data_IF_626296503235
#
_entry.id   IF_626296503235
#
_cell.length_a   1.000
_cell.length_b   1.000
_cell.length_c   1.000
_cell.angle_alpha   90.00
_cell.angle_beta   90.00
_cell.angle_gamma   90.00
#
_symmetry.space_group_name_H-M   'P 1'
#
loop_
_entity.id
_entity.type
_entity.pdbx_description
1 polymer ?
#
# COMPACT_ATOMS: atom_id res chain seq x y z
N UNK A 1 -29.50 -2.07 -14.55
CA UNK A 1 -28.59 -3.28 -14.60
C UNK A 1 -28.33 -3.07 -13.48
N UNK A 2 -27.85 -4.24 -12.78
CA UNK A 2 -27.31 -4.75 -11.68
C UNK A 2 -26.39 -4.20 -11.20
N UNK A 3 -25.93 -3.30 -10.73
CA UNK A 3 -24.25 -3.14 -9.73
C UNK A 3 -23.70 -4.36 -9.94
N UNK A 4 -22.99 -5.03 -10.60
CA UNK A 4 -21.68 -6.23 -11.01
C UNK A 4 -21.17 -6.08 -9.39
N UNK A 5 -21.18 -7.16 -8.80
CA UNK A 5 -20.67 -7.11 -7.32
C UNK A 5 -19.14 -6.73 -7.82
N UNK A 6 -17.78 -6.10 -7.24
CA UNK A 6 -16.78 -6.01 -7.49
C UNK A 6 -16.18 -7.26 -6.93
N UNK A 7 -15.21 -8.02 -7.35
CA UNK A 7 -14.89 -9.29 -6.41
C UNK A 7 -13.08 -8.52 -5.99
N UNK A 8 -12.97 -9.08 -4.90
CA UNK A 8 -11.44 -9.15 -4.33
C UNK A 8 -10.58 -9.68 -4.46
N UNK A 9 -9.58 -9.37 -4.94
CA UNK A 9 -8.03 -10.20 -5.36
C UNK A 9 -7.05 -9.74 -4.70
N UNK A 10 -5.75 -10.09 -3.81
CA UNK A 10 -4.95 -9.35 -3.35
C UNK A 10 -3.82 -10.15 -4.41
N UNK A 11 -2.89 -8.91 -4.23
CA UNK A 11 -1.63 -9.11 -5.05
C UNK A 11 -0.54 -9.11 -3.41
N UNK A 12 0.33 -9.87 -3.74
CA UNK A 12 1.55 -9.84 -2.63
C UNK A 12 2.88 -9.82 -3.67
N UNK A 13 3.47 -8.89 -2.80
CA UNK A 13 5.33 -8.36 -3.22
C UNK A 13 6.04 -8.81 -2.37
N UNK A 14 7.15 -9.16 -2.51
CA UNK A 14 8.53 -9.26 -2.19
C UNK A 14 9.40 -8.41 -2.60
N UNK A 15 9.70 -7.21 -1.53
CA UNK A 15 11.12 -6.35 -1.37
C UNK A 15 12.62 -6.99 -1.46
N UNK A 16 12.83 -6.37 -2.14
CA UNK A 16 14.71 -6.76 -1.84
C UNK A 16 15.45 -5.30 -1.91
N UNK A 17 16.04 -5.05 -1.03
CA UNK A 17 17.32 -4.13 -1.15
C UNK A 17 18.47 -4.00 -1.05
N UNK A 18 19.22 -3.08 -1.71
CA UNK A 18 20.52 -3.74 -1.89
C UNK A 18 21.28 -2.59 -0.97
N UNK A 19 21.66 -3.22 0.06
CA UNK A 19 22.69 -2.42 1.26
C UNK A 19 23.86 -1.75 0.70
N UNK A 20 24.37 -2.25 -0.39
CA UNK A 20 25.47 -1.69 -1.03
C UNK A 20 25.19 -0.71 -1.24
N UNK A 21 23.92 0.02 -1.85
CA UNK A 21 23.60 1.17 -2.05
C UNK A 21 23.80 2.07 -1.07
N UNK A 22 23.64 1.75 0.42
CA UNK A 22 23.86 2.25 1.60
C UNK A 22 25.57 2.75 1.74
N UNK A 23 26.37 2.69 1.31
CA UNK A 23 27.98 2.74 1.05
C UNK A 23 28.25 4.22 0.35
N UNK A 24 29.16 4.57 1.20
CA UNK A 24 29.58 6.40 0.28
C UNK A 24 30.41 6.09 -1.17
N UNK A 25 31.01 4.75 -1.32
CA UNK A 25 31.70 4.65 -2.13
C UNK A 25 30.82 3.67 -3.26
N UNK A 26 29.63 3.49 -3.00
CA UNK A 26 28.55 2.64 -4.10
C UNK A 26 28.82 3.06 -5.93
N UNK A 27 29.28 2.45 -6.77
CA UNK A 27 29.89 2.57 -8.05
C UNK A 27 28.13 2.27 -8.44
N UNK A 28 26.85 2.51 -8.19
CA UNK A 28 25.88 2.15 -8.48
C UNK A 28 25.47 0.57 -8.91
N UNK A 29 26.75 -0.16 -9.30
CA UNK A 29 26.30 -1.59 -9.46
C UNK A 29 26.92 -2.78 -8.59
N UNK A 30 27.29 -2.36 -7.60
CA UNK A 30 27.73 -3.35 -6.34
C UNK A 30 26.77 -4.19 -5.42
N UNK A 31 26.60 -5.36 -5.43
CA UNK A 31 25.63 -5.76 -5.20
C UNK A 31 25.61 -6.59 -3.54
N UNK A 32 25.00 -6.21 -2.80
CA UNK A 32 24.59 -6.66 -1.66
C UNK A 32 23.21 -6.68 -1.07
N UNK A 33 22.22 -7.98 -1.54
CA UNK A 33 21.25 -7.66 -1.37
C UNK A 33 20.73 -8.72 -0.32
N UNK A 34 19.38 -7.77 0.24
CA UNK A 34 18.81 -8.48 1.62
C UNK A 34 16.90 -8.43 1.39
N UNK A 35 16.56 -9.75 1.42
CA UNK A 35 15.15 -10.02 1.52
C UNK A 35 14.74 -8.93 2.66
N UNK A 36 13.10 -8.34 2.21
CA UNK A 36 12.46 -7.43 3.36
C UNK A 36 10.88 -7.92 3.48
N UNK A 37 9.78 -8.20 3.89
CA UNK A 37 8.72 -7.87 3.85
C UNK A 37 8.25 -7.30 2.64
N UNK A 38 7.81 -7.65 1.72
CA UNK A 38 6.49 -6.40 0.70
C UNK A 38 5.60 -6.05 0.91
N UNK A 39 4.90 -6.21 0.34
CA UNK A 39 3.81 -5.23 0.47
C UNK A 39 2.61 -6.15 -0.37
N UNK A 40 1.71 -5.83 0.82
CA UNK A 40 0.04 -6.61 0.52
C UNK A 40 -1.07 -5.29 -0.09
N UNK A 41 -1.36 -5.80 -1.81
CA UNK A 41 -2.15 -4.70 -2.12
C UNK A 41 -3.89 -5.62 -2.56
N UNK A 42 -4.98 -5.04 -1.64
CA UNK A 42 -6.22 -5.51 -2.52
C UNK A 42 -6.89 -4.91 -3.05
N UNK A 43 -7.12 -5.56 -4.71
CA UNK A 43 -7.77 -4.85 -5.66
C UNK A 43 -9.36 -5.05 -5.77
N UNK A 44 -10.05 -4.33 -6.28
CA UNK A 44 -11.08 -4.13 -6.37
C UNK A 44 -11.60 -4.22 -8.09
N UNK A 45 -12.00 -5.30 -8.74
CA UNK A 45 -12.04 -5.99 -9.84
C UNK A 45 -13.22 -6.53 -10.44
N UNK A 46 -13.49 -6.43 -11.35
CA UNK A 46 -14.68 -7.41 -11.98
C UNK A 46 -13.78 -8.60 -12.22
N UNK A 47 -13.47 -8.74 -12.72
CA UNK A 47 -12.27 -10.19 -12.95
C UNK A 47 -10.84 -10.48 -12.35
N UNK A 48 -10.71 -11.28 -12.13
CA UNK A 48 -8.87 -11.88 -12.17
C UNK A 48 -7.95 -11.20 -12.88
N UNK A 49 -8.69 -11.64 -14.19
CA UNK A 49 -7.76 -10.86 -15.33
C UNK A 49 -7.43 -9.66 -15.73
N UNK A 50 -8.27 -8.79 -14.93
CA UNK A 50 -8.41 -7.46 -15.03
C UNK A 50 -7.34 -7.25 -13.61
N UNK A 51 -7.88 -8.06 -12.36
CA UNK A 51 -7.03 -7.31 -11.16
C UNK A 51 -5.48 -7.70 -11.65
N UNK A 52 -4.80 -9.10 -12.30
CA UNK A 52 -4.07 -8.92 -12.96
C UNK A 52 -2.76 -7.78 -13.54
N UNK A 53 -3.78 -6.63 -14.15
CA UNK A 53 -2.81 -5.77 -14.62
C UNK A 53 -2.51 -4.33 -13.96
N UNK A 54 -2.86 -4.84 -12.51
CA UNK A 54 -2.33 -3.82 -11.44
C UNK A 54 -0.70 -4.32 -11.36
N UNK A 55 -0.51 -5.51 -11.46
CA UNK A 55 0.86 -6.03 -10.85
C UNK A 55 2.13 -5.27 -11.70
N UNK A 56 2.18 -5.34 -12.86
CA UNK A 56 3.44 -4.30 -13.39
C UNK A 56 2.95 -2.94 -13.01
N UNK A 57 2.02 -2.44 -12.39
CA UNK A 57 1.58 -1.12 -11.66
C UNK A 57 2.47 -1.33 -10.29
N UNK A 58 3.04 -2.01 -9.91
CA UNK A 58 2.76 -2.27 -8.11
C UNK A 58 4.04 -3.44 -7.88
N UNK A 59 5.14 -3.27 -8.99
CA UNK A 59 6.61 -4.05 -9.07
C UNK A 59 7.05 -2.83 -9.63
N UNK A 60 8.62 -2.51 -9.14
CA UNK A 60 9.65 -1.82 -9.56
C UNK A 60 11.04 -2.31 -9.55
N UNK A 61 12.00 -2.40 -9.96
CA UNK A 61 13.31 -2.79 -9.77
C UNK A 61 13.82 -1.30 -10.49
N UNK A 62 15.40 -1.19 -9.88
CA UNK A 62 16.39 -0.71 -10.30
C UNK A 62 17.54 -1.36 -9.28
N UNK A 63 19.06 -0.95 -9.55
CA UNK A 63 20.48 -1.19 -8.77
C UNK A 63 20.25 -0.94 -7.65
N UNK A 64 19.36 -0.50 -6.58
CA UNK A 64 19.16 0.14 -5.36
C UNK A 64 18.13 -0.67 -4.90
N UNK A 65 17.22 -1.14 -5.26
CA UNK A 65 15.91 -1.90 -4.74
C UNK A 65 14.91 -2.35 -5.77
N UNK A 66 14.30 -3.62 -5.38
CA UNK A 66 13.38 -3.93 -6.24
C UNK A 66 11.71 -4.76 -5.40
N UNK A 67 10.91 -4.38 -6.07
CA UNK A 67 9.37 -4.97 -5.87
C UNK A 67 9.43 -5.82 -6.14
N UNK A 68 9.15 -7.28 -6.21
CA UNK A 68 9.02 -8.07 -7.00
C UNK A 68 7.15 -9.15 -7.00
N UNK A 69 6.45 -9.48 -7.59
CA UNK A 69 5.36 -10.16 -7.44
C UNK A 69 6.23 -11.46 -7.00
N UNK A 70 5.19 -11.96 -6.26
CA UNK A 70 5.12 -12.82 -5.15
C UNK A 70 3.80 -13.85 -5.31
N UNK A 71 2.51 -13.55 -5.43
CA UNK A 71 1.24 -14.09 -5.06
C UNK A 71 0.30 -13.56 -5.72
N UNK A 72 -0.40 -14.22 -6.19
CA UNK A 72 -2.23 -13.79 -6.53
C UNK A 72 -3.19 -14.26 -6.12
N UNK A 73 -4.07 -14.04 -5.35
CA UNK A 73 -5.74 -15.17 -5.03
C UNK A 73 -6.88 -14.47 -5.00
N UNK A 74 -7.90 -14.52 -4.37
CA UNK A 74 -9.25 -14.55 -4.62
C UNK A 74 -9.00 -14.00 -3.13
N UNK A 75 -10.42 -13.30 -2.36
CA UNK A 75 -10.16 -12.85 -1.18
C UNK A 75 -12.00 -12.87 -1.09
N UNK A 76 -12.52 -12.59 0.53
CA UNK A 76 -13.03 -12.18 0.71
C UNK A 76 -13.26 -10.63 1.40
N UNK A 77 -14.37 -9.86 1.24
CA UNK A 77 -14.70 -8.54 1.54
C UNK A 77 -13.87 -8.32 2.80
N UNK A 78 -13.69 -8.68 3.97
CA UNK A 78 -13.56 -8.32 5.01
C UNK A 78 -11.87 -9.08 5.46
N UNK A 79 -11.20 -9.24 4.07
CA UNK A 79 -10.10 -9.76 4.27
C UNK A 79 -8.77 -8.58 4.88
N UNK A 80 -7.78 -9.10 5.52
CA UNK A 80 -7.19 -8.23 6.16
C UNK A 80 -5.61 -9.52 6.12
N UNK A 81 -4.09 -8.62 5.77
CA UNK A 81 -3.49 -9.07 6.03
C UNK A 81 -3.06 -9.56 7.31
N UNK A 82 -2.03 -10.82 7.06
CA UNK A 82 -1.68 -10.92 8.54
C UNK A 82 -0.45 -9.99 9.39
N UNK A 83 -0.34 -8.79 8.09
CA UNK A 83 0.70 -7.93 9.28
C UNK A 83 -0.38 -6.95 9.65
N UNK A 84 -1.58 -6.49 8.93
CA UNK A 84 -2.29 -5.46 9.39
C UNK A 84 -3.25 -6.69 10.97
N UNK A 85 -3.28 -7.54 10.75
CA UNK A 85 -4.11 -8.44 11.92
C UNK A 85 -2.92 -8.44 13.06
N UNK A 86 -1.74 -8.41 12.81
CA UNK A 86 -1.00 -9.04 13.81
C UNK A 86 -0.57 -7.58 14.66
N UNK A 87 -0.97 -6.21 13.83
CA UNK A 87 -0.71 -4.95 14.45
C UNK A 87 -1.82 -4.43 15.79
N UNK A 88 -3.17 -5.13 15.12
CA UNK A 88 -3.95 -4.50 16.39
C UNK A 88 -4.07 -6.27 17.12
N UNK A 89 -3.72 -7.41 17.42
CA UNK A 89 -3.73 -8.15 17.98
C UNK A 89 -2.38 -7.58 19.33
N UNK A 90 -1.47 -7.30 18.99
CA UNK A 90 0.22 -6.67 19.99
C UNK A 90 -0.08 -5.36 20.66
N UNK A 91 -0.91 -4.84 19.57
CA UNK A 91 -1.53 -3.35 19.90
C UNK A 91 -2.76 -3.11 19.94
N UNK A 92 -3.68 -3.80 21.03
CA UNK A 92 -4.96 -3.71 21.13
C UNK A 92 -5.77 -2.30 21.62
N UNK A 93 -4.75 -1.38 22.19
CA UNK A 93 -5.43 -0.01 23.05
C UNK A 93 -5.19 1.59 21.63
N UNK A 94 -4.23 0.87 20.06
CA UNK A 94 -4.07 1.09 18.98
C UNK A 94 -2.50 2.38 19.70
N UNK A 95 -2.00 2.28 20.40
CA UNK A 95 -0.93 3.39 20.85
C UNK A 95 -0.09 3.24 19.67
N UNK A 96 0.48 2.41 19.24
CA UNK A 96 1.43 2.59 17.66
C UNK A 96 0.65 2.41 16.82
N UNK A 97 1.32 3.26 15.44
CA UNK A 97 0.72 3.65 14.46
C UNK A 97 0.20 2.04 13.40
N UNK A 98 -1.38 2.29 13.10
CA UNK A 98 -1.79 1.24 12.57
C UNK A 98 -1.71 1.23 11.14
N UNK A 99 -0.12 0.45 10.33
CA UNK A 99 -0.64 0.71 8.90
C UNK A 99 -1.56 -0.40 8.25
N UNK A 100 -1.92 0.12 7.55
CA UNK A 100 -3.25 -0.70 6.56
C UNK A 100 -2.56 -1.44 5.70
N UNK A 101 -3.52 -2.14 4.68
CA UNK A 101 -3.58 -2.46 3.83
C UNK A 101 -3.99 -1.79 2.61
N UNK A 102 -3.06 -1.64 1.06
CA UNK A 102 -3.48 -0.88 0.05
C UNK A 102 -4.73 -1.06 -0.70
N UNK A 103 -5.30 -0.58 -0.63
CA UNK A 103 -6.85 -0.37 -1.50
C UNK A 103 -6.49 0.02 -3.60
N UNK A 104 -6.69 -1.12 -3.92
CA UNK A 104 -6.45 -0.75 -5.10
C UNK A 104 -8.09 -0.65 -6.14
N UNK A 105 -8.14 0.47 -6.79
CA UNK A 105 -9.43 0.69 -7.68
C UNK A 105 -9.34 1.22 -8.96
N UNK A 106 -10.63 0.85 -9.84
CA UNK A 106 -10.60 1.08 -11.04
C UNK A 106 -11.56 2.06 -10.74
N UNK A 107 -11.10 3.38 -11.27
CA UNK A 107 -11.84 4.65 -11.93
C UNK A 107 -12.73 4.54 -13.00
N UNK A 108 -14.38 4.67 -12.43
CA UNK A 108 -15.58 4.13 -13.27
C UNK A 108 -15.15 4.74 -14.64
N UNK A 109 -14.77 6.22 -14.48
CA UNK A 109 -14.59 7.28 -15.62
C UNK A 109 -13.46 7.36 -16.34
N UNK A 110 -12.66 6.97 -15.83
CA UNK A 110 -11.11 7.25 -16.76
C UNK A 110 -10.20 5.91 -16.99
N UNK A 111 -10.71 4.62 -16.41
CA UNK A 111 -10.51 3.65 -16.43
C UNK A 111 -8.78 3.26 -15.96
N UNK A 112 -8.71 4.40 -15.05
CA UNK A 112 -7.20 4.63 -14.55
C UNK A 112 -7.23 3.68 -13.31
N UNK A 113 -5.87 3.22 -13.17
CA UNK A 113 -6.16 2.42 -11.39
C UNK A 113 -5.60 3.09 -9.93
N UNK A 114 -6.66 3.39 -9.18
CA UNK A 114 -5.98 4.04 -7.64
C UNK A 114 -5.57 3.52 -6.72
N UNK A 115 -4.61 3.68 -6.14
CA UNK A 115 -4.22 3.17 -4.51
C UNK A 115 -4.52 4.14 -3.71
N UNK A 116 -5.18 3.62 -2.70
CA UNK A 116 -5.53 3.94 -1.00
C UNK A 116 -3.95 3.88 -0.33
N UNK A 117 -3.14 4.60 0.27
CA UNK A 117 -2.52 4.18 0.69
C UNK A 117 -2.55 4.86 2.50
N UNK A 118 -1.66 4.20 3.19
CA UNK A 118 -1.80 5.06 4.90
C UNK A 118 -1.39 4.17 5.93
N UNK A 119 -2.30 4.68 7.20
CA UNK A 119 -2.25 4.13 8.53
C UNK A 119 -3.45 5.13 9.24
N UNK A 120 -3.32 4.60 10.30
CA UNK A 120 -4.32 5.07 11.36
C UNK A 120 -2.92 5.92 12.71
N UNK A 121 -3.43 7.14 13.35
CA UNK A 121 -2.43 7.46 13.94
C UNK A 121 -2.63 6.94 15.30
N UNK A 122 -1.56 6.80 15.87
CA UNK A 122 -1.47 5.71 17.22
C UNK A 122 -1.73 6.70 18.27
N UNK A 123 -1.72 6.29 19.41
CA UNK A 123 -2.14 7.47 20.61
C UNK A 123 -0.90 8.22 20.85
N UNK A 124 0.52 7.53 20.64
CA UNK A 124 1.52 8.09 20.93
C UNK A 124 1.83 9.44 20.59
N UNK A 125 0.56 10.15 19.60
CA UNK A 125 0.88 11.52 19.53
C UNK A 125 -0.22 12.23 20.22
N UNK A 126 -0.57 11.85 21.11
CA UNK A 126 -1.40 12.10 22.60
C UNK A 126 -0.22 13.19 22.97
N UNK A 127 -0.65 14.97 23.14
CA UNK A 127 0.28 15.77 23.68
C UNK A 127 1.21 16.38 22.90
N UNK A 128 1.12 15.90 21.51
CA UNK A 128 1.88 16.56 20.39
C UNK A 128 0.83 17.62 19.81
N UNK A 129 1.38 18.32 18.55
CA UNK A 129 0.68 19.19 17.44
C UNK A 129 -0.16 18.06 16.85
N UNK A 130 -0.15 16.70 16.71
CA UNK A 130 -0.11 15.76 16.17
C UNK A 130 -1.84 14.91 16.93
N UNK A 131 -2.31 15.62 18.11
CA UNK A 131 -2.81 15.27 18.76
C UNK A 131 -4.53 14.57 17.76
N UNK A 132 -4.93 16.06 17.16
CA UNK A 132 -5.90 15.70 16.35
C UNK A 132 -6.14 14.89 15.69
N UNK A 133 -4.94 14.50 15.03
CA UNK A 133 -5.41 13.42 13.95
C UNK A 133 -5.07 11.35 14.76
N UNK A 134 -4.90 11.61 16.16
CA UNK A 134 -5.28 10.21 16.73
C UNK A 134 -6.24 9.84 16.41
N UNK A 135 -6.22 8.54 15.95
CA UNK A 135 -7.53 7.12 16.37
C UNK A 135 -7.67 7.93 14.54
N UNK A 136 -7.09 8.72 13.34
CA UNK A 136 -7.91 9.10 12.31
C UNK A 136 -6.38 8.62 10.99
N UNK A 137 -7.20 8.27 9.87
CA UNK A 137 -6.58 7.69 9.18
C UNK A 137 -5.61 9.36 8.06
N UNK A 138 -4.27 8.77 8.31
CA UNK A 138 -3.44 9.44 7.22
C UNK A 138 -2.81 8.55 6.06
N UNK A 139 -2.53 9.15 4.85
CA UNK A 139 -2.45 8.66 3.75
C UNK A 139 -2.52 9.68 2.36
N UNK A 140 -2.75 8.52 1.26
CA UNK A 140 -2.54 9.09 -0.39
C UNK A 140 -3.60 8.29 -0.89
N UNK A 141 -3.98 8.42 -1.85
CA UNK A 141 -4.22 8.31 -3.18
C UNK A 141 -3.47 8.57 -4.21
N UNK A 142 -3.08 7.42 -4.62
CA UNK A 142 -1.93 7.31 -6.11
C UNK A 142 -2.68 7.24 -7.07
N UNK A 143 -2.45 7.69 -8.24
CA UNK A 143 -3.10 7.12 -9.85
C UNK A 143 -1.68 6.30 -10.42
N UNK A 144 -2.33 5.38 -10.23
CA UNK A 144 -1.56 4.02 -10.64
C UNK A 144 -0.62 4.36 -12.20
N UNK A 145 -1.73 4.47 -12.85
CA UNK A 145 -1.68 4.87 -14.41
C UNK A 145 -0.92 5.70 -14.53
N UNK A 146 -0.59 7.07 -13.48
CA UNK A 146 0.30 7.69 -14.21
C UNK A 146 1.51 8.11 -13.67
N UNK A 147 1.41 7.47 -12.38
CA UNK A 147 2.72 7.18 -11.26
C UNK A 147 2.66 8.42 -10.42
N UNK A 148 1.60 9.25 -10.41
CA UNK A 148 1.30 10.46 -9.77
C UNK A 148 0.56 10.49 -8.26
N UNK A 149 0.66 11.07 -7.24
CA UNK A 149 -0.17 11.40 -6.13
C UNK A 149 -1.07 12.48 -6.68
N UNK A 150 -2.49 11.76 -6.42
CA UNK A 150 -3.72 13.08 -6.87
C UNK A 150 -3.92 13.40 -5.88
N UNK A 151 -4.17 12.87 -4.14
CA UNK A 151 -4.78 13.26 -3.31
C UNK A 151 -4.22 13.15 -1.76
N UNK A 152 -4.03 13.82 -1.00
CA UNK A 152 -3.27 13.62 0.56
C UNK A 152 -5.09 13.48 1.23
N UNK A 153 -4.92 12.49 2.35
CA UNK A 153 -5.81 12.70 3.43
C UNK A 153 -5.26 12.92 5.14
N UNK A 154 -5.35 13.86 5.29
CA UNK A 154 -5.14 14.26 6.95
C UNK A 154 -6.67 13.98 7.98
N UNK A 155 -6.93 12.97 8.41
CA UNK A 155 -7.95 12.77 9.43
C UNK A 155 -9.67 12.74 8.17
N UNK A 156 -10.09 13.87 8.30
CA UNK A 156 -11.43 14.35 7.64
C UNK A 156 -11.17 15.57 6.49
N UNK A 157 -9.55 16.32 6.31
CA UNK A 157 -9.34 16.94 5.25
C UNK A 157 -8.69 16.07 4.44
N UNK A 158 -9.27 16.58 3.09
CA UNK A 158 -8.61 16.02 1.68
C UNK A 158 -8.24 17.35 0.66
N UNK A 159 -6.94 16.89 -0.11
CA UNK A 159 -6.44 17.68 -0.19
C UNK A 159 -5.93 17.69 -1.99
N UNK A 160 -6.43 17.77 -2.84
CA UNK A 160 -6.62 16.99 -4.10
C UNK A 160 -4.89 18.17 -4.32
N UNK A 161 -3.82 17.23 -5.07
CA UNK A 161 -2.30 17.39 -6.48
C UNK A 161 -2.63 17.82 -7.41
#
# INVERSE_FOLDING_TARGET
MKERDMSKFVIETQIRENYASHDSDWDGVSEYWKNKGGNTYIVEAETAEEAKTVIPLVTDSNNAFEENFLDFFSCDDNFQSEFQKSQKEYDTDGWDTLYLDKVVRKGKKSGDWYMKRGYIVGGFQKGTQYEHLVGKFVGNVDNLSTGKCVLKIEGDERTTL
#
